data_IF_158632991780
#
_entry.id   IF_158632991780
#
_cell.length_a   1.000
_cell.length_b   1.000
_cell.length_c   1.000
_cell.angle_alpha   90.00
_cell.angle_beta   90.00
_cell.angle_gamma   90.00
#
_symmetry.space_group_name_H-M   'P 1'
#
loop_
_entity.id
_entity.type
_entity.pdbx_description
1 polymer ?
#
# COMPACT_ATOMS: atom_id res chain seq x y z
N UNK A 1 -13.78 -58.16 -15.02
CA UNK A 1 -12.67 -57.29 -14.40
C UNK A 1 -12.73 -55.57 -14.04
N UNK A 2 -12.66 -55.62 -13.19
CA UNK A 2 -13.26 -53.97 -12.28
C UNK A 2 -12.17 -53.26 -12.67
N UNK A 3 -11.73 -52.25 -13.76
CA UNK A 3 -11.11 -51.72 -13.50
C UNK A 3 -10.56 -50.46 -12.81
N UNK A 4 -9.00 -51.26 -12.12
CA UNK A 4 -9.01 -50.34 -10.90
C UNK A 4 -8.63 -48.76 -11.09
N UNK A 5 -9.62 -47.66 -10.82
CA UNK A 5 -9.75 -46.39 -10.88
C UNK A 5 -8.25 -46.26 -10.00
N UNK A 6 -7.55 -46.13 -10.43
CA UNK A 6 -5.89 -45.25 -10.11
C UNK A 6 -6.75 -43.89 -9.44
N UNK A 7 -6.90 -44.11 -7.62
CA UNK A 7 -7.15 -42.47 -7.37
C UNK A 7 -6.11 -41.53 -7.48
N UNK A 8 -5.33 -41.63 -8.56
CA UNK A 8 -4.41 -40.13 -8.76
C UNK A 8 -5.70 -38.69 -8.00
N UNK A 9 -4.30 -38.30 -7.04
CA UNK A 9 -4.80 -37.12 -6.24
C UNK A 9 -4.57 -36.38 -7.18
N UNK A 10 -5.73 -35.30 -7.02
CA UNK A 10 -5.69 -33.57 -8.05
C UNK A 10 -4.85 -33.31 -7.64
N UNK A 11 -4.04 -32.86 -8.83
CA UNK A 11 -3.04 -32.11 -8.79
C UNK A 11 -3.32 -31.06 -7.53
N UNK A 12 -2.09 -30.96 -7.05
CA UNK A 12 -2.14 -29.64 -5.98
C UNK A 12 -1.68 -27.96 -6.68
N UNK A 13 -2.15 -27.30 -6.48
CA UNK A 13 -1.76 -25.65 -6.53
C UNK A 13 -1.84 -25.15 -5.30
N UNK A 14 -0.76 -24.56 -5.15
CA UNK A 14 -0.92 -23.71 -3.75
C UNK A 14 -0.65 -22.36 -4.28
N UNK A 15 -0.83 -21.46 -3.19
CA UNK A 15 -1.09 -20.12 -3.67
C UNK A 15 -0.71 -19.44 -2.04
N UNK A 16 0.87 -18.77 -2.31
CA UNK A 16 1.04 -17.89 -1.21
C UNK A 16 0.15 -16.69 -1.09
N UNK A 17 -0.40 -15.89 -0.97
CA UNK A 17 -0.73 -14.45 -0.85
C UNK A 17 -1.93 -13.95 -1.31
N UNK A 18 -2.93 -13.26 -0.85
CA UNK A 18 -4.42 -13.03 -1.44
C UNK A 18 -4.54 -11.94 -1.86
N UNK A 19 -3.11 -11.06 -2.30
CA UNK A 19 -3.37 -10.18 -2.87
C UNK A 19 -3.22 -9.83 -4.45
N UNK A 20 -3.60 -9.20 -5.06
CA UNK A 20 -3.65 -9.04 -6.66
C UNK A 20 -3.54 -10.34 -7.41
N UNK A 21 -1.90 -10.60 -7.21
CA UNK A 21 -1.29 -11.65 -8.13
C UNK A 21 -2.26 -13.24 -7.58
N UNK A 22 -1.82 -13.43 -6.15
CA UNK A 22 -2.64 -15.07 -5.99
C UNK A 22 -4.01 -14.30 -6.20
N UNK A 23 -4.72 -13.69 -5.73
CA UNK A 23 -6.25 -13.78 -5.64
C UNK A 23 -6.79 -13.96 -7.21
N UNK A 24 -6.02 -13.28 -8.33
CA UNK A 24 -6.59 -13.47 -9.41
C UNK A 24 -6.05 -14.66 -9.84
N UNK A 25 -4.73 -15.16 -10.01
CA UNK A 25 -4.71 -16.52 -9.49
C UNK A 25 -5.54 -17.49 -9.78
N UNK A 26 -5.93 -17.67 -8.10
CA UNK A 26 -6.66 -18.71 -7.83
C UNK A 26 -8.26 -18.32 -8.79
N UNK A 27 -8.89 -17.20 -8.86
CA UNK A 27 -10.01 -16.93 -9.52
C UNK A 27 -10.12 -17.84 -10.58
N UNK A 28 -8.85 -17.65 -11.68
CA UNK A 28 -8.54 -18.13 -13.05
C UNK A 28 -8.26 -19.64 -12.66
N UNK A 29 -8.01 -20.20 -11.61
CA UNK A 29 -7.88 -21.86 -11.68
C UNK A 29 -9.25 -22.20 -11.21
N UNK A 30 -10.86 -21.05 -11.14
CA UNK A 30 -11.93 -22.03 -11.22
C UNK A 30 -12.32 -23.07 -12.22
N UNK A 31 -12.79 -24.08 -11.57
CA UNK A 31 -13.27 -25.20 -12.59
C UNK A 31 -11.96 -25.89 -13.52
N UNK A 32 -10.57 -25.51 -13.01
CA UNK A 32 -9.58 -26.25 -13.79
C UNK A 32 -9.46 -27.59 -12.81
N UNK A 33 -9.08 -28.61 -13.26
CA UNK A 33 -9.36 -30.22 -12.91
C UNK A 33 -8.05 -30.39 -12.12
N UNK A 34 -7.99 -29.23 -10.67
CA UNK A 34 -6.87 -28.66 -9.79
C UNK A 34 -7.54 -28.93 -8.66
N UNK A 35 -6.66 -28.90 -7.27
CA UNK A 35 -7.01 -28.41 -5.97
C UNK A 35 -5.97 -27.39 -5.77
N UNK A 36 -7.09 -25.95 -5.04
CA UNK A 36 -6.33 -25.31 -5.32
C UNK A 36 -6.34 -24.66 -3.21
N UNK A 37 -5.22 -24.49 -3.16
CA UNK A 37 -5.01 -23.74 -2.04
C UNK A 37 -4.31 -22.36 -1.73
N UNK A 38 -4.90 -21.25 -1.37
CA UNK A 38 -4.86 -20.31 -1.12
C UNK A 38 -4.61 -19.58 0.62
N UNK A 39 -3.12 -19.58 0.36
CA UNK A 39 -2.80 -19.16 2.19
C UNK A 39 -2.66 -17.86 2.56
N UNK A 40 -2.81 -17.19 3.34
CA UNK A 40 -2.51 -15.89 3.61
C UNK A 40 -2.69 -15.51 4.80
N UNK A 41 -1.77 -14.73 5.42
CA UNK A 41 -1.93 -14.27 7.08
C UNK A 41 -2.87 -13.54 7.46
N UNK A 42 -3.90 -13.03 6.57
CA UNK A 42 -5.16 -12.43 6.99
C UNK A 42 -6.24 -13.28 6.00
N UNK A 43 -7.41 -12.62 6.41
CA UNK A 43 -8.35 -13.23 5.99
C UNK A 43 -9.32 -12.67 5.13
N UNK A 44 -8.54 -11.72 4.38
CA UNK A 44 -9.17 -10.88 3.59
C UNK A 44 -8.39 -10.50 2.24
N UNK A 45 -8.93 -9.99 1.35
CA UNK A 45 -7.93 -9.48 -0.30
C UNK A 45 -8.02 -7.60 0.50
N UNK A 46 -7.19 -6.60 0.13
CA UNK A 46 -7.49 -5.56 0.39
C UNK A 46 -6.87 -4.41 -0.87
N UNK A 47 -7.72 -3.84 -0.93
CA UNK A 47 -7.33 -2.98 -2.38
C UNK A 47 -6.66 -1.56 -1.55
N UNK A 48 -5.31 -2.25 -2.17
CA UNK A 48 -4.37 -1.09 -1.75
C UNK A 48 -4.61 0.55 -2.38
N UNK A 49 -4.98 0.44 -4.01
CA UNK A 49 -5.01 1.78 -4.11
C UNK A 49 -6.10 3.02 -3.76
N UNK A 50 -6.70 2.39 -2.67
CA UNK A 50 -7.68 3.60 -1.92
C UNK A 50 -7.45 3.52 -0.28
N UNK A 51 -6.18 2.59 0.08
CA UNK A 51 -5.93 2.77 1.29
C UNK A 51 -5.20 3.77 1.90
N UNK A 52 -4.51 4.97 1.41
CA UNK A 52 -4.38 6.09 1.57
C UNK A 52 -5.89 7.16 2.10
N UNK A 53 -6.86 6.72 1.76
CA UNK A 53 -8.28 7.18 2.19
C UNK A 53 -8.93 6.75 3.20
N UNK A 54 -8.56 5.54 3.23
CA UNK A 54 -8.23 4.88 5.17
C UNK A 54 -7.35 5.77 6.43
N UNK A 55 -5.97 5.95 5.79
CA UNK A 55 -5.60 6.27 6.13
C UNK A 55 -5.86 8.31 6.83
N UNK A 56 -6.61 8.48 5.84
CA UNK A 56 -6.85 10.10 5.76
C UNK A 56 -8.54 9.98 5.81
N UNK A 57 -9.19 9.08 6.95
CA UNK A 57 -10.41 9.34 6.99
C UNK A 57 -11.30 9.45 6.60
N UNK A 58 -11.35 9.04 4.98
CA UNK A 58 -12.45 8.91 3.96
C UNK A 58 -13.51 7.68 3.85
N UNK A 59 -12.44 6.69 3.96
CA UNK A 59 -12.99 5.67 3.60
C UNK A 59 -13.20 4.92 5.29
N UNK A 60 -13.47 3.96 5.21
CA UNK A 60 -13.72 2.33 6.48
C UNK A 60 -12.25 1.32 5.70
N UNK A 61 -11.72 0.94 6.71
CA UNK A 61 -10.95 -0.63 6.40
C UNK A 61 -11.90 -1.52 5.67
N UNK A 62 -13.41 -1.46 5.87
CA UNK A 62 -14.27 -2.71 5.19
C UNK A 62 -14.70 -2.12 4.08
N UNK A 63 -14.60 -1.40 3.39
CA UNK A 63 -15.10 -0.23 2.06
C UNK A 63 -14.10 -0.60 1.10
N UNK A 64 -12.90 -1.19 1.34
CA UNK A 64 -11.57 -1.39 0.50
C UNK A 64 -11.54 -2.56 0.81
N UNK A 65 -11.99 -3.62 1.75
CA UNK A 65 -11.65 -5.18 2.06
C UNK A 65 -12.56 -6.23 1.78
N UNK A 66 -12.46 -7.06 1.20
CA UNK A 66 -13.10 -8.32 0.97
C UNK A 66 -12.70 -9.89 1.74
N UNK A 67 -13.42 -10.66 2.19
CA UNK A 67 -13.14 -11.72 2.75
C UNK A 67 -12.72 -12.54 1.23
N UNK A 68 -11.78 -13.19 1.65
CA UNK A 68 -11.01 -14.26 0.60
C UNK A 68 -12.08 -15.64 0.53
N UNK A 69 -12.26 -15.90 1.92
CA UNK A 69 -13.56 -16.99 1.63
C UNK A 69 -15.13 -16.28 0.95
N UNK A 70 -15.31 -15.12 1.11
CA UNK A 70 -16.12 -14.34 0.61
C UNK A 70 -16.03 -14.71 -1.07
N UNK A 71 -15.25 -13.91 -1.51
CA UNK A 71 -14.69 -13.62 -2.89
C UNK A 71 -14.20 -15.34 -3.39
N UNK A 72 -13.59 -15.87 -2.82
CA UNK A 72 -13.68 -17.48 -3.62
C UNK A 72 -14.72 -18.69 -3.44
N UNK A 73 -15.65 -18.20 -2.93
CA UNK A 73 -17.23 -19.36 -2.48
C UNK A 73 -17.47 -19.28 -3.33
N UNK A 74 -17.95 -19.36 -4.62
CA UNK A 74 -18.07 -20.05 -5.87
C UNK A 74 -16.60 -21.21 -6.39
N UNK A 75 -15.89 -20.77 -6.16
CA UNK A 75 -14.36 -21.79 -6.83
C UNK A 75 -14.38 -23.33 -6.04
N UNK A 76 -15.37 -24.11 -6.62
CA UNK A 76 -15.65 -24.90 -5.90
C UNK A 76 -14.17 -25.92 -5.51
N UNK A 77 -13.54 -26.10 -6.27
CA UNK A 77 -11.98 -26.71 -6.20
C UNK A 77 -10.49 -25.83 -5.51
N UNK A 78 -11.37 -25.21 -4.53
CA UNK A 78 -10.36 -24.01 -3.71
C UNK A 78 -10.51 -23.87 -2.45
N UNK A 79 -9.67 -24.22 -2.13
CA UNK A 79 -9.56 -23.93 -0.39
C UNK A 79 -8.89 -22.56 0.17
N UNK A 80 -9.33 -21.98 1.31
CA UNK A 80 -8.34 -20.47 1.42
C UNK A 80 -8.14 -20.89 3.34
N UNK A 81 -6.84 -21.23 3.43
CA UNK A 81 -6.01 -21.21 4.77
C UNK A 81 -5.53 -19.57 5.17
N UNK A 82 -5.96 -19.28 6.62
CA UNK A 82 -5.17 -18.50 7.38
C UNK A 82 -4.07 -18.97 7.74
N UNK A 83 -2.95 -18.62 7.65
CA UNK A 83 -1.55 -18.84 8.01
C UNK A 83 -0.22 -17.90 7.20
N UNK A 84 0.59 -18.36 8.15
CA UNK A 84 1.93 -17.73 7.56
C UNK A 84 2.76 -18.75 7.16
N UNK A 85 3.07 -19.02 5.87
CA UNK A 85 4.27 -20.03 5.40
C UNK A 85 5.96 -18.91 5.54
N UNK A 86 6.66 -19.87 6.34
CA UNK A 86 7.80 -19.31 7.14
C UNK A 86 8.83 -20.07 6.24
N UNK A 87 8.77 -21.25 5.47
CA UNK A 87 9.64 -21.58 4.58
C UNK A 87 9.43 -22.46 4.02
N UNK A 88 10.11 -22.99 2.36
CA UNK A 88 9.93 -23.05 1.24
C UNK A 88 11.14 -24.47 1.22
N UNK A 89 10.59 -25.85 0.94
CA UNK A 89 11.39 -27.00 0.31
C UNK A 89 11.11 -27.42 -0.73
N UNK A 90 11.80 -26.68 -1.55
CA UNK A 90 11.69 -27.26 -3.15
C UNK A 90 11.80 -28.65 -3.58
N UNK A 91 12.51 -29.39 -2.97
CA UNK A 91 13.24 -30.75 -3.16
C UNK A 91 12.19 -31.48 -2.96
N UNK A 92 11.33 -31.29 -1.69
CA UNK A 92 10.29 -32.05 -0.89
C UNK A 92 8.84 -31.80 -1.75
N UNK A 93 8.73 -30.60 -2.38
CA UNK A 93 7.88 -29.73 -2.59
C UNK A 93 6.92 -29.42 -1.01
N UNK A 94 7.52 -28.61 -0.51
CA UNK A 94 6.75 -28.69 1.15
C UNK A 94 6.92 -27.17 1.33
N UNK A 95 5.51 -26.91 1.84
CA UNK A 95 5.70 -25.58 2.57
C UNK A 95 6.04 -25.69 3.96
N UNK A 96 6.49 -24.62 4.65
CA UNK A 96 6.82 -25.02 6.48
C UNK A 96 5.99 -23.75 7.01
N UNK A 97 4.76 -23.82 7.47
CA UNK A 97 3.87 -22.94 8.38
C UNK A 97 4.03 -22.99 9.70
N UNK A 98 3.63 -22.12 10.50
CA UNK A 98 3.98 -22.00 12.41
C UNK A 98 4.06 -23.71 12.94
N UNK A 99 2.81 -24.32 12.61
CA UNK A 99 2.58 -25.69 12.96
C UNK A 99 1.88 -26.61 11.96
N UNK A 100 2.45 -26.88 11.09
CA UNK A 100 2.09 -27.45 9.81
C UNK A 100 3.07 -27.92 8.88
N UNK A 101 3.22 -28.54 7.78
CA UNK A 101 3.57 -29.05 6.72
C UNK A 101 2.38 -29.20 5.74
N UNK A 102 2.77 -28.62 4.15
CA UNK A 102 2.24 -28.79 3.65
C UNK A 102 2.25 -29.08 2.44
N UNK A 103 2.56 -30.35 1.21
CA UNK A 103 2.86 -30.46 -0.07
C UNK A 103 1.94 -29.90 -0.96
N UNK A 104 2.87 -29.61 -2.26
CA UNK A 104 2.47 -28.87 -3.76
C UNK A 104 3.20 -29.52 -4.42
N UNK A 105 1.76 -29.86 -5.39
CA UNK A 105 2.54 -30.01 -6.95
C UNK A 105 3.01 -28.67 -7.87
N UNK A 106 2.47 -27.84 -7.91
CA UNK A 106 2.69 -26.87 -8.27
C UNK A 106 2.63 -24.93 -6.70
N UNK A 107 3.69 -24.42 -7.08
CA UNK A 107 4.00 -23.24 -5.95
C UNK A 107 3.81 -22.14 -6.97
N UNK A 108 2.87 -20.91 -6.05
CA UNK A 108 2.38 -19.59 -6.98
C UNK A 108 3.33 -18.55 -5.54
N UNK A 109 3.80 -18.07 -5.92
CA UNK A 109 4.89 -16.93 -4.43
C UNK A 109 4.27 -15.53 -4.75
N UNK A 110 2.77 -15.32 -4.51
CA UNK A 110 2.20 -13.79 -4.49
C UNK A 110 2.31 -12.50 -3.00
N UNK A 111 3.25 -12.77 -2.19
CA UNK A 111 3.72 -12.38 -0.94
C UNK A 111 3.91 -10.54 -1.36
N UNK A 112 3.86 -10.49 -2.25
CA UNK A 112 3.91 -8.45 -2.63
C UNK A 112 5.51 -8.02 -1.90
N UNK A 113 5.86 -6.75 -1.38
CA UNK A 113 6.67 -5.80 -0.93
C UNK A 113 6.05 -5.53 0.83
N UNK A 114 7.51 -5.02 1.78
CA UNK A 114 6.97 -4.29 2.68
C UNK A 114 7.93 -2.93 2.45
N UNK A 115 7.13 -1.70 3.36
CA UNK A 115 8.44 -0.66 3.48
C UNK A 115 9.47 -1.06 3.68
N UNK A 116 10.59 -0.18 3.35
CA UNK A 116 11.84 0.10 2.95
C UNK A 116 12.34 1.46 3.52
N UNK A 117 13.18 1.70 5.27
CA UNK A 117 13.81 2.59 5.38
C UNK A 117 14.89 2.87 5.16
N UNK A 118 15.46 2.45 3.75
CA UNK A 118 16.46 2.51 3.20
C UNK A 118 18.24 2.40 4.24
N UNK A 119 17.56 1.22 5.50
CA UNK A 119 18.88 0.86 6.44
C UNK A 119 18.47 1.54 7.54
N UNK A 120 17.30 2.49 7.70
CA UNK A 120 16.71 3.03 9.17
C UNK A 120 16.23 2.84 9.42
N UNK A 121 15.87 1.08 9.94
CA UNK A 121 14.45 0.41 10.31
C UNK A 121 13.71 1.04 11.57
N UNK A 122 14.47 1.46 12.51
CA UNK A 122 14.36 2.36 13.69
C UNK A 122 13.01 3.49 12.99
N UNK A 123 13.01 4.00 11.78
CA UNK A 123 12.12 5.03 11.71
C UNK A 123 10.40 4.55 11.77
N UNK A 124 10.54 3.21 11.38
CA UNK A 124 9.32 2.76 11.23
C UNK A 124 8.49 2.94 12.34
N UNK A 125 8.65 2.80 13.62
CA UNK A 125 7.94 3.55 15.16
C UNK A 125 7.70 4.92 15.09
N UNK A 126 8.22 5.66 14.49
CA UNK A 126 7.79 7.28 14.17
C UNK A 126 7.40 7.66 13.06
N UNK A 127 8.27 7.30 11.87
CA UNK A 127 7.44 7.21 10.37
C UNK A 127 6.58 5.88 9.73
N UNK A 128 5.21 5.60 10.20
CA UNK A 128 4.50 4.58 9.52
C UNK A 128 4.65 4.93 8.02
N UNK A 129 5.00 3.81 7.20
CA UNK A 129 4.26 3.34 5.95
C UNK A 129 3.40 3.32 5.82
N UNK A 130 2.56 2.68 4.50
CA UNK A 130 1.59 2.72 3.80
C UNK A 130 1.05 1.23 3.24
N UNK A 131 1.40 0.33 3.68
CA UNK A 131 0.75 -0.87 3.38
C UNK A 131 -0.45 -1.70 3.92
N UNK A 132 -0.72 -1.93 4.41
CA UNK A 132 -1.48 -2.67 5.74
C UNK A 132 -2.76 -1.40 6.00
N UNK A 133 -3.81 -2.23 6.40
CA UNK A 133 -4.97 -2.01 7.17
C UNK A 133 -4.51 -0.99 7.94
N UNK A 134 -3.99 -1.47 8.99
CA UNK A 134 -3.05 -1.67 10.25
C UNK A 134 -1.92 -0.05 9.91
N UNK A 135 -1.54 0.07 8.96
CA UNK A 135 -0.56 1.12 9.19
C UNK A 135 -1.36 2.19 8.26
N UNK A 136 -2.53 1.95 7.73
CA UNK A 136 -4.02 3.39 7.22
C UNK A 136 -4.44 3.59 8.87
N UNK A 137 -4.38 2.77 9.62
CA UNK A 137 -5.49 3.01 11.06
C UNK A 137 -4.26 3.56 11.56
N UNK A 138 -3.24 3.34 11.79
CA UNK A 138 -1.97 4.06 12.53
C UNK A 138 -1.76 5.81 11.95
N UNK A 139 -1.29 6.08 10.99
CA UNK A 139 -1.57 6.82 10.06
C UNK A 139 -2.44 7.78 10.61
N UNK A 140 -3.84 7.42 10.07
CA UNK A 140 -4.92 7.87 10.83
C UNK A 140 -5.56 8.48 11.97
N UNK A 141 -5.03 7.58 12.87
CA UNK A 141 -5.11 7.73 14.60
C UNK A 141 -3.75 8.99 14.20
N UNK A 142 -2.76 9.17 14.07
CA UNK A 142 -1.37 10.22 14.22
C UNK A 142 -1.95 11.43 13.90
N UNK A 143 -2.51 11.52 12.42
CA UNK A 143 -2.90 12.28 11.58
C UNK A 143 -4.21 13.47 12.25
N UNK A 144 -4.71 12.51 13.25
CA UNK A 144 -6.14 13.34 13.64
C UNK A 144 -5.96 13.56 15.13
N UNK A 145 -4.70 12.97 15.64
CA UNK A 145 -4.54 13.12 16.86
C UNK A 145 -3.58 13.97 16.54
N UNK A 146 -2.68 14.59 16.38
CA UNK A 146 -2.16 15.94 15.71
C UNK A 146 -2.88 17.12 16.06
N UNK A 147 -3.63 17.03 15.84
CA UNK A 147 -4.89 18.39 15.61
C UNK A 147 -5.44 18.54 16.92
N UNK A 148 -5.85 16.96 17.61
CA UNK A 148 -6.51 16.99 19.10
C UNK A 148 -5.26 17.73 20.11
N UNK A 149 -4.02 17.14 19.89
CA UNK A 149 -3.18 17.91 20.40
C UNK A 149 -2.59 19.35 20.17
N UNK A 150 -2.69 20.01 19.20
CA UNK A 150 -2.46 20.98 18.99
C UNK A 150 -3.63 22.05 19.19
N UNK A 151 -4.82 21.28 19.60
CA UNK A 151 -6.32 22.32 20.14
C UNK A 151 -6.31 22.26 21.88
N UNK A 152 -4.81 21.69 22.41
CA UNK A 152 -4.46 21.75 23.78
C UNK A 152 -3.23 22.31 24.15
N UNK A 153 -2.22 22.37 23.09
CA UNK A 153 -1.11 23.05 23.43
C UNK A 153 -1.55 24.40 23.19
N UNK A 154 -0.36 25.11 24.63
CA UNK A 154 -0.83 26.78 24.67
C UNK A 154 0.40 27.21 24.35
N UNK A 155 1.76 26.45 24.40
CA UNK A 155 3.31 27.02 23.59
C UNK A 155 3.10 26.39 22.01
N UNK A 156 3.04 27.94 21.35
CA UNK A 156 3.05 28.60 19.98
C UNK A 156 4.02 27.46 19.42
N UNK A 157 5.37 27.00 19.76
CA UNK A 157 6.15 26.37 19.07
C UNK A 157 6.05 24.79 18.89
N UNK A 158 5.56 24.60 20.08
CA UNK A 158 5.07 23.07 20.06
C UNK A 158 3.81 23.03 19.57
N UNK A 159 3.07 23.87 18.95
CA UNK A 159 2.29 23.71 18.60
C UNK A 159 2.14 23.63 17.38
N UNK A 160 3.20 24.34 16.92
CA UNK A 160 3.84 24.35 15.32
C UNK A 160 3.73 23.53 14.71
N UNK A 161 4.84 22.60 16.07
CA UNK A 161 5.27 20.99 15.43
C UNK A 161 4.20 20.04 15.33
N UNK A 162 2.87 20.36 16.07
CA UNK A 162 1.93 19.37 16.38
C UNK A 162 1.19 19.74 14.37
N UNK A 163 0.78 20.70 14.41
CA UNK A 163 0.85 21.38 13.07
C UNK A 163 1.37 20.88 11.65
N UNK A 164 2.48 20.17 12.14
CA UNK A 164 3.80 20.24 11.26
C UNK A 164 3.71 18.90 10.51
N UNK A 165 3.35 18.95 9.28
CA UNK A 165 2.85 17.23 8.57
C UNK A 165 3.88 17.16 7.74
N UNK A 166 4.81 15.96 8.12
CA UNK A 166 6.04 15.79 6.78
C UNK A 166 5.51 14.46 6.25
N UNK A 167 5.68 14.33 4.93
CA UNK A 167 4.96 13.22 3.65
C UNK A 167 6.09 13.03 3.12
N UNK A 168 6.69 11.90 3.51
CA UNK A 168 8.11 11.42 2.67
C UNK A 168 7.96 10.76 1.74
N UNK A 169 8.49 10.89 0.29
CA UNK A 169 8.54 10.24 -0.87
C UNK A 169 6.77 10.84 -1.93
N UNK A 170 7.48 11.48 -3.14
CA UNK A 170 6.75 11.80 -3.84
C UNK A 170 6.54 11.33 -4.99
N UNK A 171 6.26 9.71 -4.92
CA UNK A 171 5.53 8.83 -5.57
C UNK A 171 3.57 9.01 -5.58
N UNK A 172 3.51 8.67 -6.16
CA UNK A 172 1.81 8.24 -6.18
C UNK A 172 0.95 8.59 -4.40
N UNK A 173 1.51 7.26 -3.81
CA UNK A 173 1.30 6.89 -2.43
C UNK A 173 1.66 8.33 -1.97
N UNK A 174 2.57 9.12 -1.98
CA UNK A 174 3.35 10.41 -1.50
C UNK A 174 2.09 11.49 -1.72
N UNK A 175 2.14 11.72 -3.04
CA UNK A 175 1.09 12.90 -3.75
C UNK A 175 -0.66 12.70 -3.18
N UNK A 176 -0.86 11.63 -3.23
CA UNK A 176 -2.44 10.91 -2.55
C UNK A 176 -2.27 11.42 -0.77
N UNK A 177 -1.48 11.33 -0.41
CA UNK A 177 -1.40 11.47 1.15
C UNK A 177 -1.22 12.90 1.53
N UNK A 178 -0.36 13.37 0.78
CA UNK A 178 -0.48 15.02 0.87
C UNK A 178 -1.35 15.92 0.64
N UNK A 179 -1.98 15.12 -0.88
CA UNK A 179 -3.30 16.24 -1.34
C UNK A 179 -4.56 16.09 -0.31
N UNK A 180 -4.66 14.81 0.31
CA UNK A 180 -5.35 14.57 1.29
C UNK A 180 -5.55 15.32 2.56
N UNK A 181 -4.52 15.26 2.92
CA UNK A 181 -3.91 16.15 4.08
C UNK A 181 -4.40 17.24 4.08
N UNK A 182 -3.96 18.45 2.61
CA UNK A 182 -4.29 19.49 2.55
C UNK A 182 -5.87 19.52 2.96
N UNK A 183 -6.79 18.79 1.69
CA UNK A 183 -7.94 18.66 2.04
C UNK A 183 -8.64 19.15 3.87
N UNK A 184 -7.88 18.13 4.49
CA UNK A 184 -8.36 17.66 5.85
C UNK A 184 -8.19 18.95 6.57
N UNK A 185 -6.80 19.51 6.53
CA UNK A 185 -6.79 20.53 6.95
C UNK A 185 -7.08 22.21 6.79
N UNK A 186 -7.45 22.25 5.47
CA UNK A 186 -7.82 23.88 4.94
C UNK A 186 -9.17 23.47 4.51
N UNK A 187 -10.02 22.18 4.72
CA UNK A 187 -11.36 22.07 4.48
C UNK A 187 -12.07 21.66 5.03
N UNK A 188 -11.93 20.49 5.64
CA UNK A 188 -12.73 19.60 6.26
C UNK A 188 -12.46 19.61 7.52
N UNK A 189 -11.71 20.48 8.60
CA UNK A 189 -11.21 20.62 9.83
C UNK A 189 -11.32 22.36 10.21
N UNK A 190 -11.61 22.76 8.96
CA UNK A 190 -11.83 23.94 9.31
C UNK A 190 -12.46 25.08 10.44
N UNK A 191 -13.56 23.93 10.66
CA UNK A 191 -14.77 24.58 11.91
C UNK A 191 -14.83 23.96 12.93
N UNK A 192 -13.86 22.32 13.29
CA UNK A 192 -14.20 21.80 14.10
C UNK A 192 -13.49 22.08 15.52
N UNK A 193 -12.45 22.81 15.32
CA UNK A 193 -11.39 23.18 17.00
C UNK A 193 -11.71 24.72 16.93
N UNK A 194 -11.61 25.14 18.16
CA UNK A 194 -11.75 26.46 18.95
C UNK A 194 -10.36 27.33 19.42
N UNK A 195 -9.53 26.72 19.72
CA UNK A 195 -8.06 27.00 19.81
C UNK A 195 -7.18 26.95 18.85
N UNK A 196 -7.18 26.65 18.05
CA UNK A 196 -6.05 26.35 16.76
C UNK A 196 -7.16 26.84 15.47
N UNK A 197 -6.51 27.56 14.35
CA UNK A 197 -7.26 27.66 13.22
C UNK A 197 -6.03 26.19 12.08
N UNK A 198 -6.66 25.33 11.81
CA UNK A 198 -6.26 24.54 11.06
C UNK A 198 -5.80 24.65 10.06
N UNK A 199 -5.97 25.87 9.50
CA UNK A 199 -5.88 26.30 8.12
C UNK A 199 -4.00 26.90 8.43
N UNK A 200 -3.42 26.74 9.52
CA UNK A 200 -2.19 27.31 9.88
C UNK A 200 -0.86 25.89 9.33
N UNK A 201 -2.09 24.90 9.55
CA UNK A 201 -1.26 23.32 9.29
C UNK A 201 0.05 23.61 7.82
N UNK A 202 0.73 22.58 8.16
CA UNK A 202 1.99 22.48 7.50
C UNK A 202 2.44 21.36 6.80
N UNK A 203 2.00 21.43 5.09
CA UNK A 203 2.17 20.12 4.49
C UNK A 203 2.98 20.00 3.97
N UNK A 204 4.39 19.47 4.18
CA UNK A 204 5.16 19.29 3.07
C UNK A 204 5.42 17.57 2.81
N UNK A 205 5.62 17.61 1.83
CA UNK A 205 5.96 16.65 0.46
C UNK A 205 7.35 16.73 0.31
N UNK A 206 8.42 15.91 0.82
CA UNK A 206 9.57 15.53 0.79
C UNK A 206 10.07 14.66 -0.43
N UNK A 207 10.97 14.92 -1.68
CA UNK A 207 11.25 13.49 -2.57
C UNK A 207 12.28 14.04 -3.06
N UNK A 208 13.72 13.07 -2.98
CA UNK A 208 14.94 12.60 -3.10
C UNK A 208 15.19 12.89 -4.40
N UNK A 209 14.51 12.49 -5.08
CA UNK A 209 14.55 12.50 -6.94
C UNK A 209 14.08 14.59 -7.49
N UNK A 210 14.56 14.45 -8.64
CA UNK A 210 14.61 16.05 -8.70
C UNK A 210 13.36 16.25 -9.42
N UNK A 211 11.81 15.08 -9.50
CA UNK A 211 10.93 15.70 -9.41
C UNK A 211 9.95 14.86 -8.94
N UNK A 212 8.40 14.88 -8.86
CA UNK A 212 7.69 13.94 -8.06
C UNK A 212 7.05 13.22 -9.25
N UNK A 213 6.36 12.26 -9.02
CA UNK A 213 5.78 11.46 -9.84
C UNK A 213 7.01 10.85 -10.76
N UNK A 214 8.12 10.52 -10.57
CA UNK A 214 9.28 9.95 -11.20
C UNK A 214 9.03 9.26 -12.77
N UNK A 215 7.95 8.14 -12.58
CA UNK A 215 7.74 7.17 -13.25
C UNK A 215 6.95 7.64 -14.54
N UNK A 216 6.28 9.04 -13.64
CA UNK A 216 5.00 9.81 -15.03
C UNK A 216 6.07 10.67 -16.04
N UNK A 217 5.59 10.58 -17.57
CA UNK A 217 6.34 12.21 -18.16
C UNK A 217 6.54 13.29 -17.16
N UNK A 218 7.33 14.32 -17.57
CA UNK A 218 7.82 15.38 -16.80
C UNK A 218 6.84 16.48 -16.94
N UNK A 219 6.15 16.18 -17.81
CA UNK A 219 4.84 17.32 -17.95
C UNK A 219 3.43 16.99 -16.69
N UNK A 220 3.32 15.84 -16.48
CA UNK A 220 2.31 15.65 -15.55
C UNK A 220 2.73 15.62 -14.10
N UNK A 221 4.39 15.75 -14.07
CA UNK A 221 5.19 15.92 -12.75
C UNK A 221 4.70 17.43 -12.60
N UNK A 222 4.82 17.86 -13.34
CA UNK A 222 5.24 19.87 -13.22
C UNK A 222 3.62 19.93 -13.12
N UNK A 223 2.38 19.44 -13.38
CA UNK A 223 1.23 19.82 -13.50
C UNK A 223 0.49 19.50 -12.15
N UNK A 224 1.37 18.04 -11.56
CA UNK A 224 0.97 17.86 -10.36
C UNK A 224 1.72 18.27 -9.30
N UNK A 225 2.76 18.79 -9.38
CA UNK A 225 3.57 20.19 -8.27
C UNK A 225 2.94 20.86 -8.18
N UNK A 226 2.07 21.74 -9.09
CA UNK A 226 1.44 22.88 -9.43
C UNK A 226 0.24 22.49 -8.75
N UNK A 227 -0.58 22.05 -8.99
CA UNK A 227 -1.87 21.45 -8.10
C UNK A 227 -1.94 20.90 -6.76
N UNK A 228 -0.43 20.72 -6.25
CA UNK A 228 -0.53 20.04 -4.92
C UNK A 228 -0.14 21.69 -4.06
N UNK A 229 0.59 22.56 -4.39
CA UNK A 229 0.85 23.71 -4.45
C UNK A 229 -0.27 24.98 -4.25
N UNK A 230 -0.97 24.79 -5.28
CA UNK A 230 -2.22 25.44 -5.53
C UNK A 230 -3.56 24.69 -3.85
N UNK A 231 -2.74 23.60 -4.09
CA UNK A 231 -3.83 22.90 -2.57
C UNK A 231 -2.99 23.31 -0.93
N UNK A 232 -1.57 24.38 -0.97
CA UNK A 232 -1.36 24.58 0.39
C UNK A 232 -0.21 23.75 0.62
N UNK A 233 0.18 22.47 0.15
CA UNK A 233 1.39 21.52 -0.06
C UNK A 233 2.52 22.33 -0.71
N UNK A 234 3.51 22.35 0.50
CA UNK A 234 4.99 22.79 0.38
C UNK A 234 6.06 21.41 -0.06
N UNK A 235 5.90 21.57 -1.82
CA UNK A 235 6.84 20.00 -2.49
C UNK A 235 8.07 20.71 -2.50
N UNK A 236 9.04 19.71 -1.97
CA UNK A 236 10.55 20.28 -1.69
C UNK A 236 11.44 18.69 -2.49
N UNK A 237 11.43 18.60 -3.86
CA UNK A 237 12.21 18.01 -4.88
C UNK A 237 13.76 17.97 -4.04
N UNK A 238 14.78 17.15 -4.82
CA UNK A 238 16.32 16.99 -4.41
C UNK A 238 16.63 17.02 -2.74
N UNK A 239 15.57 16.52 -1.99
CA UNK A 239 15.49 16.64 -0.61
C UNK A 239 15.22 15.59 0.09
N UNK A 240 16.39 14.50 0.24
CA UNK A 240 16.63 13.70 2.00
C UNK A 240 16.34 13.57 2.87
N UNK A 241 15.59 12.68 3.68
CA UNK A 241 15.40 12.55 5.08
C UNK A 241 16.93 12.10 5.13
N UNK A 242 17.76 12.75 5.98
CA UNK A 242 18.87 12.18 6.78
C UNK A 242 18.94 11.61 8.14
N UNK A 243 17.73 12.09 9.18
CA UNK A 243 17.50 11.89 10.40
C UNK A 243 15.86 11.82 11.18
N UNK A 244 15.80 11.05 11.62
CA UNK A 244 14.06 11.34 12.54
C UNK A 244 14.46 11.28 13.55
N UNK A 245 14.17 11.93 15.05
CA UNK A 245 14.81 11.70 16.44
C UNK A 245 13.83 12.82 16.66
N UNK A 246 13.44 12.80 18.44
CA UNK A 246 12.77 13.50 19.02
C UNK A 246 11.91 14.66 18.45
N UNK A 247 11.02 14.04 17.53
CA UNK A 247 10.14 14.97 16.52
C UNK A 247 10.70 15.70 15.95
N UNK A 248 11.92 15.66 15.40
CA UNK A 248 12.61 16.34 14.12
C UNK A 248 12.66 15.72 13.43
N UNK A 249 12.81 15.60 11.77
CA UNK A 249 13.18 15.81 10.73
C UNK A 249 14.29 15.99 10.19
N UNK A 250 15.38 15.62 10.34
CA UNK A 250 16.63 16.69 9.55
C UNK A 250 16.60 15.94 8.26
N UNK A 251 16.92 17.12 7.20
CA UNK A 251 17.03 16.74 5.64
C UNK A 251 17.86 17.62 5.57
N UNK A 252 18.43 16.80 4.42
CA UNK A 252 19.34 17.20 3.18
C UNK A 252 19.24 18.06 1.82
N UNK A 253 19.71 18.97 1.08
CA UNK A 253 19.42 19.98 0.04
C UNK A 253 20.60 20.06 -0.67
N UNK A 254 21.30 19.33 -1.33
CA UNK A 254 22.38 19.61 -1.56
C UNK A 254 23.89 19.58 -0.57
N UNK A 255 23.66 20.90 0.34
CA UNK A 255 25.16 20.66 1.13
C UNK A 255 24.20 21.37 2.32
N UNK A 256 22.88 22.26 2.14
CA UNK A 256 22.26 22.96 3.08
C UNK A 256 21.16 21.22 4.18
N UNK A 257 21.52 21.49 5.57
CA UNK A 257 21.15 20.73 6.11
C UNK A 257 19.88 21.41 7.26
N UNK A 258 18.60 20.91 7.14
CA UNK A 258 17.62 21.86 8.10
C UNK A 258 16.89 20.41 8.84
N UNK A 259 16.58 21.10 9.99
CA UNK A 259 15.91 20.63 10.70
C UNK A 259 14.10 21.24 11.32
N UNK A 260 13.38 19.95 10.75
CA UNK A 260 12.19 20.16 10.87
C UNK A 260 11.62 19.83 11.91
N UNK A 261 10.55 20.57 13.33
CA UNK A 261 10.32 20.31 14.29
C UNK A 261 8.64 19.54 13.41
N UNK A 262 8.07 18.30 13.64
CA UNK A 262 7.00 17.71 12.98
C UNK A 262 6.86 16.14 13.99
N UNK A 263 5.51 16.51 14.69
CA UNK A 263 4.91 15.26 15.60
C UNK A 263 4.62 14.34 14.58
N UNK A 264 3.96 14.89 13.39
CA UNK A 264 3.51 13.84 12.40
C UNK A 264 4.30 13.56 11.05
N UNK A 265 4.51 12.39 10.91
CA UNK A 265 6.28 11.98 9.31
C UNK A 265 4.61 10.61 9.07
N UNK A 266 4.91 10.57 7.69
CA UNK A 266 4.30 9.76 6.96
C UNK A 266 5.54 9.27 6.00
N UNK A 267 5.60 7.98 6.28
CA UNK A 267 6.26 7.37 5.29
C UNK A 267 5.86 6.39 4.16
N UNK A 268 6.10 7.16 2.62
CA UNK A 268 5.65 6.79 1.47
C UNK A 268 6.99 6.41 0.03
N UNK A 269 8.14 6.46 1.19
CA UNK A 269 9.24 6.38 0.30
C UNK A 269 9.71 4.87 0.21
N UNK A 270 9.91 4.31 -1.11
CA UNK A 270 10.44 3.04 -1.11
C UNK A 270 9.93 2.14 -0.88
N UNK A 271 10.16 0.61 -1.28
CA UNK A 271 8.90 -0.69 -1.03
C UNK A 271 10.60 -1.81 -1.39
N UNK A 272 10.85 -2.57 -0.50
CA UNK A 272 11.50 -3.62 -0.33
C UNK A 272 10.72 -5.25 -0.85
N UNK A 273 11.31 -6.00 -1.41
CA UNK A 273 10.50 -7.42 -1.16
C UNK A 273 10.15 -7.88 0.14
N UNK A 274 8.63 -8.91 0.13
CA UNK A 274 8.77 -9.66 1.07
C UNK A 274 9.60 -10.50 1.54
N UNK A 275 9.54 -10.96 2.60
CA UNK A 275 10.98 -12.04 3.38
C UNK A 275 11.05 -13.25 2.37
N UNK A 276 9.70 -13.54 1.79
CA UNK A 276 9.45 -14.82 1.08
C UNK A 276 10.53 -14.57 -0.17
N UNK A 277 11.33 -13.96 -0.76
CA UNK A 277 12.28 -13.26 -1.84
C UNK A 277 13.51 -14.10 -1.24
N UNK A 278 13.93 -13.70 0.23
CA UNK A 278 15.17 -14.07 0.76
C UNK A 278 15.01 -16.00 0.91
N UNK A 279 14.33 -16.16 1.42
CA UNK A 279 13.41 -18.02 1.39
C UNK A 279 13.54 -18.32 0.13
N UNK A 280 13.03 -18.02 -1.18
CA UNK A 280 13.09 -18.58 -1.87
C UNK A 280 14.77 -18.53 -2.60
N UNK A 281 15.36 -17.32 -2.25
CA UNK A 281 16.73 -17.44 -2.88
C UNK A 281 17.75 -18.75 -1.96
N UNK A 282 17.29 -18.49 -0.36
CA UNK A 282 17.97 -19.69 -0.29
C UNK A 282 17.70 -20.93 -0.09
N UNK A 283 16.64 -21.15 -0.65
CA UNK A 283 16.69 -22.55 -0.96
C UNK A 283 16.33 -22.92 -2.13
N UNK A 284 16.23 -22.09 -3.43
CA UNK A 284 16.40 -22.58 -4.56
C UNK A 284 17.71 -22.22 -5.09
N UNK A 285 18.37 -21.37 -4.48
CA UNK A 285 19.42 -20.35 -5.48
C UNK A 285 19.29 -18.95 -6.20
N UNK A 286 17.88 -18.89 -6.43
CA UNK A 286 16.86 -17.90 -6.57
C UNK A 286 17.79 -16.52 -6.78
N UNK A 287 18.35 -15.63 -7.97
CA UNK A 287 18.82 -14.67 -8.11
C UNK A 287 18.00 -13.31 -7.33
N UNK A 288 18.14 -12.72 -6.54
CA UNK A 288 18.01 -11.89 -5.83
C UNK A 288 18.07 -10.01 -6.78
N UNK A 289 17.68 -9.56 -7.11
CA UNK A 289 17.52 -7.99 -7.83
C UNK A 289 18.47 -7.45 -5.90
N UNK A 290 18.25 -5.50 -5.93
CA UNK A 290 18.49 -4.93 -5.18
C UNK A 290 17.56 -4.46 -3.80
N UNK A 291 16.13 -4.72 -4.27
CA UNK A 291 15.33 -5.09 -3.67
C UNK A 291 15.11 -5.82 -3.09
N UNK A 292 15.35 -6.54 -3.28
CA UNK A 292 15.32 -8.77 -2.95
C UNK A 292 14.14 -9.24 -3.55
N UNK A 293 13.48 -8.71 -4.90
CA UNK A 293 12.58 -9.44 -5.48
C UNK A 293 13.64 -10.38 -6.63
N UNK A 294 12.79 -11.78 -6.61
CA UNK A 294 13.35 -13.02 -7.11
C UNK A 294 13.30 -12.70 -8.75
N UNK A 295 14.30 -12.56 -9.12
CA UNK A 295 14.49 -12.88 -10.42
C UNK A 295 13.83 -13.96 -11.10
N UNK A 296 12.78 -13.81 -12.34
CA UNK A 296 12.35 -14.97 -12.86
C UNK A 296 12.54 -15.07 -14.50
N UNK A 297 11.90 -16.61 -14.81
CA UNK A 297 12.14 -16.62 -16.00
C UNK A 297 11.12 -16.10 -16.78
N UNK A 298 11.30 -16.12 -18.55
CA UNK A 298 10.07 -15.43 -19.27
C UNK A 298 8.63 -15.87 -18.61
N UNK A 299 8.96 -17.31 -18.47
CA UNK A 299 7.27 -17.71 -17.84
C UNK A 299 7.01 -17.42 -16.29
N UNK A 300 7.18 -16.12 -15.12
CA UNK A 300 7.49 -16.00 -14.15
C UNK A 300 7.83 -17.55 -13.49
N UNK A 301 8.66 -18.38 -13.67
CA UNK A 301 9.23 -19.36 -13.19
C UNK A 301 10.38 -18.78 -12.65
N UNK A 302 10.65 -19.68 -11.20
CA UNK A 302 12.01 -19.86 -10.22
C UNK A 302 12.94 -20.49 -11.81
N UNK A 303 14.56 -20.67 -11.96
CA UNK A 303 15.33 -21.24 -12.67
C UNK A 303 15.17 -22.36 -12.13
N UNK A 304 15.87 -23.33 -12.55
CA UNK A 304 15.47 -24.69 -12.31
C UNK A 304 14.59 -24.90 -11.35
N UNK A 305 13.19 -24.51 -11.33
CA UNK A 305 11.82 -25.13 -10.57
C UNK A 305 10.96 -24.69 -11.50
N UNK A 306 10.46 -25.56 -12.60
CA UNK A 306 9.64 -25.09 -13.25
C UNK A 306 8.46 -24.82 -12.56
N UNK A 307 8.11 -25.51 -11.61
CA UNK A 307 6.81 -25.89 -11.20
C UNK A 307 6.87 -24.65 -9.43
N UNK A 308 7.45 -23.98 -9.10
CA UNK A 308 7.53 -22.89 -8.56
C UNK A 308 7.32 -21.27 -9.35
N UNK A 309 6.54 -20.81 -8.83
CA UNK A 309 5.89 -19.25 -9.75
C UNK A 309 6.24 -18.01 -8.50
N UNK A 310 6.66 -17.00 -9.04
CA UNK A 310 6.77 -15.91 -8.26
C UNK A 310 6.16 -14.67 -9.33
N UNK A 311 5.06 -14.28 -8.65
CA UNK A 311 4.70 -13.09 -9.17
C UNK A 311 3.86 -12.24 -8.44
N UNK A 312 3.58 -10.65 -8.81
CA UNK A 312 3.30 -9.31 -8.51
C UNK A 312 4.60 -8.68 -7.99
N UNK A 313 4.47 -8.06 -7.03
CA UNK A 313 5.76 -7.16 -6.32
C UNK A 313 6.75 -7.32 -5.88
N UNK A 314 6.79 -9.24 -5.80
CA UNK A 314 7.71 -9.70 -5.20
C UNK A 314 8.86 -10.19 -6.68
N UNK A 315 7.94 -10.55 -7.57
CA UNK A 315 8.78 -10.77 -8.55
C UNK A 315 9.59 -10.13 -9.57
N UNK A 316 10.84 -10.08 -9.81
CA UNK A 316 11.56 -8.99 -11.21
C UNK A 316 11.58 -9.75 -12.86
N UNK A 317 10.96 -8.90 -13.20
CA UNK A 317 10.81 -9.70 -14.57
C UNK A 317 11.21 -8.19 -15.41
N UNK A 318 11.79 -8.52 -16.40
CA UNK A 318 12.37 -7.33 -17.62
C UNK A 318 11.03 -7.01 -18.99
N UNK A 319 10.61 -6.47 -19.21
CA UNK A 319 10.12 -6.15 -19.99
C UNK A 319 11.14 -6.25 -21.87
N UNK A 320 10.44 -5.94 -22.67
CA UNK A 320 10.97 -5.57 -23.96
C UNK A 320 12.05 -4.87 -23.98
N UNK A 321 12.27 -4.15 -23.48
CA UNK A 321 13.31 -3.00 -22.96
C UNK A 321 14.55 -3.14 -22.27
N UNK A 322 14.58 -4.02 -21.38
CA UNK A 322 15.46 -4.98 -20.41
C UNK A 322 15.34 -4.09 -19.11
N UNK A 323 14.50 -3.10 -19.32
CA UNK A 323 13.44 -2.79 -17.58
C UNK A 323 12.76 -3.55 -16.48
N UNK A 324 12.84 -3.64 -15.47
CA UNK A 324 12.08 -4.33 -14.49
C UNK A 324 10.38 -3.93 -14.60
N UNK A 325 9.66 -4.42 -14.57
CA UNK A 325 8.16 -4.10 -14.70
C UNK A 325 7.96 -3.81 -13.72
N UNK A 326 7.01 -2.72 -13.44
CA UNK A 326 6.86 -1.86 -12.57
C UNK A 326 5.77 -2.59 -11.34
N UNK A 327 5.85 -2.32 -9.71
CA UNK A 327 5.09 -2.60 -8.87
C UNK A 327 3.68 -2.02 -9.23
N UNK A 328 3.29 -2.35 -9.79
CA UNK A 328 1.67 -1.95 -9.71
C UNK A 328 0.29 -3.33 -9.94
N UNK A 329 -0.86 -2.94 -9.33
CA UNK A 329 -1.67 -4.07 -9.22
C UNK A 329 -2.43 -4.54 -10.73
N UNK A 330 -2.47 -3.77 -11.94
CA UNK A 330 -2.29 -4.06 -13.64
C UNK A 330 -1.24 -5.71 -13.87
N UNK A 331 0.17 -5.41 -13.26
CA UNK A 331 1.34 -6.42 -13.40
C UNK A 331 0.24 -7.57 -12.62
N UNK A 332 0.54 -7.54 -11.37
CA UNK A 332 0.26 -9.01 -10.54
C UNK A 332 -1.04 -9.22 -10.98
N UNK A 333 -2.18 -8.30 -11.57
CA UNK A 333 -3.47 -9.54 -11.64
C UNK A 333 -3.16 -10.10 -13.58
N UNK A 334 -1.97 -9.47 -14.23
CA UNK A 334 -1.81 -10.13 -15.80
C UNK A 334 -1.12 -11.46 -15.65
N UNK A 335 0.11 -10.98 -14.44
CA UNK A 335 0.92 -12.61 -13.95
C UNK A 335 -0.07 -13.85 -13.42
N UNK A 336 -1.05 -13.21 -12.50
CA UNK A 336 -1.47 -14.57 -12.11
C UNK A 336 -2.33 -14.87 -12.86
N UNK A 337 -3.21 -14.28 -13.86
CA UNK A 337 -3.82 -14.97 -15.11
C UNK A 337 -3.10 -15.73 -15.79
N UNK A 338 -1.93 -15.00 -16.00
CA UNK A 338 -1.03 -15.96 -17.25
C UNK A 338 -0.82 -17.16 -16.44
N UNK A 339 -0.07 -17.30 -14.97
CA UNK A 339 0.22 -18.35 -14.31
C UNK A 339 -1.08 -19.14 -14.65
N UNK A 340 -1.97 -19.19 -14.41
CA UNK A 340 -3.41 -19.86 -13.56
C UNK A 340 -3.55 -20.47 -15.45
N UNK A 341 -3.74 -19.79 -16.50
CA UNK A 341 -3.25 -19.75 -17.63
C UNK A 341 -2.71 -21.35 -17.82
N UNK A 342 -1.03 -21.00 -17.80
CA UNK A 342 0.15 -21.81 -18.02
C UNK A 342 0.10 -23.35 -17.05
N UNK A 343 -0.66 -22.98 -16.06
CA UNK A 343 -0.95 -24.22 -15.28
C UNK A 343 -1.70 -25.23 -16.08
N UNK A 344 -2.81 -25.00 -16.13
CA UNK A 344 -4.23 -25.11 -16.71
C UNK A 344 -3.67 -25.80 -18.35
N UNK A 345 -3.00 -24.89 -19.26
CA UNK A 345 -2.61 -25.67 -20.90
C UNK A 345 -1.55 -26.65 -20.33
N UNK A 346 -0.61 -26.76 -19.16
CA UNK A 346 0.29 -27.87 -18.80
C UNK A 346 -0.14 -29.16 -18.84
N UNK A 347 -1.05 -28.98 -17.96
CA UNK A 347 -2.35 -30.29 -17.47
C UNK A 347 -2.97 -31.29 -18.70
N UNK A 348 -2.66 -30.16 -19.67
CA UNK A 348 -3.05 -30.96 -21.80
C UNK A 348 -2.05 -30.60 -22.41
N UNK A 349 -0.85 -30.90 -21.79
CA UNK A 349 0.47 -30.92 -22.58
C UNK A 349 0.85 -29.93 -24.19
N UNK A 350 0.19 -28.21 -23.03
CA UNK A 350 0.27 -27.44 -24.31
C UNK A 350 1.17 -26.44 -23.66
N UNK A 351 1.86 -25.87 -24.32
CA UNK A 351 2.75 -24.63 -24.49
C UNK A 351 1.93 -23.39 -24.38
N UNK A 352 2.53 -22.32 -23.72
CA UNK A 352 2.25 -20.81 -24.14
C UNK A 352 3.28 -19.97 -24.26
N UNK A 353 3.10 -18.88 -24.74
CA UNK A 353 4.70 -18.29 -24.61
C UNK A 353 4.51 -17.57 -23.92
N UNK A 354 5.86 -16.59 -23.28
CA UNK A 354 6.20 -16.06 -22.40
C UNK A 354 5.30 -15.04 -21.77
N UNK A 355 5.75 -14.11 -20.58
CA UNK A 355 4.74 -13.21 -20.27
C UNK A 355 4.83 -12.50 -20.91
N UNK A 356 3.90 -11.25 -21.34
CA UNK A 356 3.99 -9.58 -22.05
C UNK A 356 2.96 -9.15 -21.36
N UNK A 357 3.62 -8.20 -20.52
CA UNK A 357 2.64 -7.26 -20.05
C UNK A 357 1.97 -6.12 -21.29
N UNK A 358 0.60 -5.99 -21.25
CA UNK A 358 -0.06 -5.02 -20.85
C UNK A 358 -0.04 -3.95 -20.54
N UNK A 359 0.43 -2.34 -20.93
CA UNK A 359 0.24 -1.44 -20.19
C UNK A 359 -0.90 -0.98 -20.42
N UNK A 360 -2.04 -0.37 -19.53
CA UNK A 360 -2.79 0.27 -19.39
C UNK A 360 -2.66 1.67 -19.07
N UNK A 361 -1.76 2.21 -18.84
CA UNK A 361 -1.49 3.31 -18.46
C UNK A 361 -1.67 3.49 -16.62
N UNK A 362 -1.42 4.68 -16.11
CA UNK A 362 -1.40 4.95 -14.79
C UNK A 362 -2.06 6.32 -14.66
N UNK A 363 -2.60 6.17 -13.29
CA UNK A 363 -3.53 7.38 -12.79
C UNK A 363 -3.01 7.60 -10.91
N UNK A 364 -3.08 8.85 -10.28
CA UNK A 364 -2.84 9.83 -9.80
C UNK A 364 -3.36 10.61 -9.47
N UNK A 365 -4.56 10.87 -7.92
CA UNK A 365 -5.18 11.34 -7.53
C UNK A 365 -4.36 12.44 -7.07
N UNK A 366 -4.73 13.74 -7.01
CA UNK A 366 -4.05 14.96 -6.13
C UNK A 366 -5.03 15.43 -5.37
N UNK A 367 -6.34 15.88 -5.42
CA UNK A 367 -7.56 16.06 -4.50
C UNK A 367 -8.77 16.29 -5.44
N UNK A 368 -9.64 17.10 -4.88
CA UNK A 368 -10.62 17.07 -5.39
C UNK A 368 -10.53 17.67 -6.72
N UNK A 369 -11.34 17.35 -7.73
CA UNK A 369 -11.53 17.74 -9.13
C UNK A 369 -9.90 17.82 -9.73
N UNK A 370 -8.84 17.25 -8.81
CA UNK A 370 -7.27 17.21 -9.37
C UNK A 370 -6.67 15.71 -9.49
N UNK A 371 -6.96 15.39 -10.52
CA UNK A 371 -5.76 13.72 -10.95
C UNK A 371 -4.72 14.06 -12.15
N UNK A 372 -4.12 13.11 -12.33
CA UNK A 372 -3.27 13.12 -13.65
C UNK A 372 -3.78 11.22 -14.22
N UNK A 373 -3.76 11.44 -15.69
CA UNK A 373 -3.75 10.41 -16.25
C UNK A 373 -2.63 10.47 -16.81
N UNK A 374 -1.72 9.18 -17.28
CA UNK A 374 -1.03 8.87 -18.36
C UNK A 374 -1.31 7.39 -18.99
N UNK A 375 -2.03 7.54 -20.01
CA UNK A 375 -2.33 6.28 -20.93
C UNK A 375 -1.31 6.07 -22.13
N UNK A 376 -1.27 5.36 -22.80
CA UNK A 376 -0.18 4.84 -23.56
C UNK A 376 -0.46 5.69 -25.10
N UNK A 377 -1.86 6.41 -25.35
CA UNK A 377 -2.23 7.37 -26.16
C UNK A 377 -2.85 8.45 -25.98
N UNK A 378 -2.79 8.75 -24.62
CA UNK A 378 -3.79 10.23 -23.57
C UNK A 378 -2.91 10.27 -22.85
N UNK A 379 -3.14 11.51 -22.23
CA UNK A 379 -2.29 11.85 -21.09
C UNK A 379 -3.19 12.78 -20.86
N UNK A 380 -4.14 13.37 -19.39
CA UNK A 380 -5.02 13.80 -19.27
C UNK A 380 -4.84 14.82 -17.80
N UNK A 381 -4.89 15.92 -17.17
CA UNK A 381 -4.88 16.46 -15.97
C UNK A 381 -6.66 17.08 -15.37
N UNK A 382 -6.92 17.46 -14.33
CA UNK A 382 -7.53 18.09 -13.59
C UNK A 382 -8.77 17.40 -13.82
N UNK A 383 -10.14 18.10 -14.02
CA UNK A 383 -11.64 17.47 -13.22
C UNK A 383 -11.35 15.91 -14.34
N UNK A 384 -11.55 16.33 -16.01
CA UNK A 384 -11.71 14.97 -16.80
C UNK A 384 -10.49 13.62 -15.89
N UNK A 385 -9.61 13.95 -16.03
CA UNK A 385 -8.49 13.01 -15.19
C UNK A 385 -9.36 12.37 -13.82
N UNK A 386 -9.51 13.18 -13.19
CA UNK A 386 -10.21 12.29 -11.63
C UNK A 386 -11.14 11.88 -11.87
N UNK A 387 -12.45 12.47 -13.10
CA UNK A 387 -13.65 11.44 -13.34
C UNK A 387 -12.87 10.37 -13.72
N UNK A 388 -11.87 9.80 -14.53
CA UNK A 388 -11.75 8.58 -15.06
C UNK A 388 -11.22 7.66 -14.05
N UNK A 389 -10.28 8.77 -13.03
CA UNK A 389 -9.89 7.82 -11.73
C UNK A 389 -10.56 7.45 -10.91
N UNK A 390 -11.53 7.89 -10.54
CA UNK A 390 -12.92 7.32 -10.19
C UNK A 390 -13.47 6.51 -10.98
N UNK A 391 -13.54 6.63 -11.72
CA UNK A 391 -14.62 5.32 -12.81
C UNK A 391 -13.79 4.16 -12.65
N UNK A 392 -12.39 4.13 -12.81
CA UNK A 392 -11.34 3.52 -12.89
C UNK A 392 -11.09 2.12 -11.44
N UNK A 393 -10.98 3.25 -10.41
CA UNK A 393 -11.02 2.63 -8.71
C UNK A 393 -12.10 1.28 -8.47
N UNK A 394 -13.39 2.54 -8.76
CA UNK A 394 -14.65 1.69 -8.13
C UNK A 394 -14.58 0.33 -9.60
N UNK A 395 -14.22 0.17 -10.47
CA UNK A 395 -14.39 -0.71 -11.55
C UNK A 395 -13.22 -1.84 -10.84
N UNK A 396 -12.36 -1.74 -10.44
CA UNK A 396 -10.67 -2.52 -10.50
C UNK A 396 -11.32 -2.82 -8.57
N UNK A 397 -12.58 -2.07 -7.69
CA UNK A 397 -12.66 -2.50 -6.53
C UNK A 397 -13.29 -3.67 -6.43
N UNK A 398 -12.86 -4.53 -5.38
CA UNK A 398 -13.36 -5.87 -5.27
C UNK A 398 -14.81 -6.28 -4.43
N UNK A 399 -15.53 -7.02 -5.27
CA UNK A 399 -17.00 -7.14 -4.28
C UNK A 399 -18.32 -5.95 -4.69
N UNK A 400 -19.68 -6.29 -5.10
CA UNK A 400 -20.47 -5.14 -5.65
C UNK A 400 -20.58 -4.34 -4.80
N UNK A 401 -20.65 -4.34 -3.60
CA UNK A 401 -21.42 -3.68 -2.01
C UNK A 401 -20.35 -2.81 -2.21
N UNK A 402 -19.26 -3.04 -1.85
CA UNK A 402 -18.14 -2.12 -1.92
C UNK A 402 -18.30 -1.10 -2.48
N UNK A 403 -17.94 -1.32 -3.89
CA UNK A 403 -18.80 -0.60 -4.90
C UNK A 403 -19.60 0.76 -4.90
N UNK A 404 -20.76 0.05 -4.66
CA UNK A 404 -22.20 1.19 -4.10
C UNK A 404 -21.84 1.61 -3.00
N UNK A 405 -21.39 1.40 -1.74
CA UNK A 405 -21.17 1.91 -0.57
C UNK A 405 -19.94 3.13 -0.91
N UNK A 406 -18.75 2.95 -1.27
CA UNK A 406 -17.14 3.56 -1.65
C UNK A 406 -18.11 4.86 -2.99
N UNK A 407 -18.85 4.56 -3.85
CA UNK A 407 -19.77 5.76 -4.68
C UNK A 407 -20.43 6.13 -4.12
N UNK A 408 -21.62 5.83 -3.09
CA UNK A 408 -22.44 6.72 -2.59
C UNK A 408 -21.64 7.71 -1.31
N UNK A 409 -20.15 7.17 -0.81
CA UNK A 409 -19.60 7.81 0.24
C UNK A 409 -18.57 9.05 -0.36
N UNK A 410 -18.06 8.77 -1.75
CA UNK A 410 -17.85 9.70 -2.69
C UNK A 410 -18.32 10.71 -2.79
N UNK A 411 -19.91 10.69 -3.58
CA UNK A 411 -20.52 11.07 -3.62
C UNK A 411 -20.93 12.37 -2.65
N UNK A 412 -21.24 12.32 -1.19
CA UNK A 412 -21.64 12.44 -0.22
C UNK A 412 -20.61 13.31 0.00
N UNK A 413 -18.99 12.81 0.29
CA UNK A 413 -18.46 13.78 0.61
C UNK A 413 -17.88 14.72 -0.21
N UNK A 414 -18.12 14.41 -1.74
CA UNK A 414 -18.17 15.33 -2.53
C UNK A 414 -19.14 17.06 -2.40
N UNK A 415 -19.67 16.99 -1.93
CA UNK A 415 -21.11 17.62 -1.72
C UNK A 415 -21.01 18.16 -0.33
N UNK A 416 -20.69 17.54 0.87
CA UNK A 416 -20.55 18.22 2.26
C UNK A 416 -19.85 18.49 2.40
N UNK A 417 -18.12 18.42 1.77
CA UNK A 417 -17.01 18.22 2.00
C UNK A 417 -16.79 17.29 3.77
N UNK A 418 -17.36 16.11 4.01
CA UNK A 418 -17.28 16.01 5.30
C UNK A 418 -16.43 14.42 4.98
N UNK A 419 -15.94 13.80 6.30
CA UNK A 419 -15.07 12.91 6.29
C UNK A 419 -15.82 11.89 7.45
N UNK A 420 -16.85 10.89 6.68
CA UNK A 420 -16.72 10.23 8.17
C UNK A 420 -16.11 9.36 8.83
N UNK A 421 -15.07 8.77 8.17
CA UNK A 421 -14.32 7.97 8.69
C UNK A 421 -13.32 8.29 9.97
N UNK A 422 -13.46 9.53 10.42
CA UNK A 422 -12.54 10.60 11.47
C UNK A 422 -12.32 9.74 12.70
N UNK A 423 -11.95 8.75 12.84
CA UNK A 423 -12.21 8.50 14.26
C UNK A 423 -10.56 7.75 14.65
N UNK A 424 -10.25 8.12 16.12
CA UNK A 424 -9.01 7.93 16.54
C UNK A 424 -9.26 6.92 17.21
N UNK A 425 -8.80 5.87 17.05
CA UNK A 425 -8.98 4.43 17.67
C UNK A 425 -7.58 3.74 17.79
N UNK A 426 -7.28 2.55 18.69
CA UNK A 426 -6.26 2.31 19.01
C UNK A 426 -6.06 2.94 21.14
N UNK A 427 -4.86 2.04 21.67
CA UNK A 427 -4.35 2.80 22.75
C UNK A 427 -3.78 4.31 22.47
N UNK A 428 -4.85 5.06 22.96
CA UNK A 428 -4.62 6.59 23.55
C UNK A 428 -3.74 6.99 24.41
N UNK A 429 -2.43 7.49 24.46
CA UNK A 429 -2.32 8.16 26.12
C UNK A 429 -1.80 9.52 25.19
N UNK A 430 -2.42 10.59 24.93
CA UNK A 430 -2.29 11.91 25.33
C UNK A 430 -2.16 12.15 26.62
N UNK A 431 -0.83 12.31 27.03
CA UNK A 431 -0.55 12.87 28.61
C UNK A 431 -1.50 13.83 28.19
N UNK A 432 -2.42 13.87 29.42
CA UNK A 432 -3.24 14.94 29.80
C UNK A 432 -2.10 16.05 30.21
N UNK A 433 -2.55 17.57 29.62
CA UNK A 433 -1.56 18.48 29.83
C UNK A 433 -1.03 18.67 31.28
N UNK A 434 0.16 18.24 32.14
CA UNK A 434 -0.56 18.92 33.13
C UNK A 434 -0.76 20.20 33.82
N UNK A 435 -1.95 19.92 34.39
CA UNK A 435 -2.18 21.39 34.92
C UNK A 435 -1.19 21.84 35.77
N UNK A 436 -0.19 23.05 35.41
CA UNK A 436 0.93 23.16 36.36
C UNK A 436 0.07 23.87 37.21
N UNK A 437 -0.19 23.00 38.71
CA UNK A 437 -0.46 23.52 40.08
C UNK A 437 0.38 24.59 40.17
N UNK A 438 -0.46 26.55 39.83
CA UNK A 438 -0.04 27.38 40.68
C UNK A 438 -0.07 27.27 41.84
N UNK A 439 1.79 27.32 42.24
CA UNK A 439 1.84 27.14 43.74
C UNK A 439 1.54 28.62 44.57
N UNK A 440 0.51 28.94 44.76
CA UNK A 440 -0.32 29.45 45.85
C UNK A 440 0.26 29.30 46.74
N UNK A 441 1.51 29.65 47.35
CA UNK A 441 1.80 29.93 48.65
C UNK A 441 0.76 30.04 49.24
N UNK A 442 -0.56 29.51 50.07
CA UNK A 442 -1.17 30.26 51.11
C UNK A 442 -0.03 30.03 52.52
N UNK A 443 0.25 30.95 53.21
CA UNK A 443 0.79 31.04 54.43
C UNK A 443 -0.38 31.06 55.23
N UNK A 444 0.19 29.99 56.34
CA UNK A 444 -0.65 29.96 57.23
C UNK A 444 -0.86 31.11 57.91
N UNK A 445 -2.09 31.79 58.48
CA UNK A 445 -2.43 32.19 59.33
C UNK A 445 -2.21 31.39 60.86
N UNK A 446 -1.51 31.97 61.76
CA UNK A 446 -1.74 31.60 62.97
C UNK A 446 -2.93 32.51 63.77
N UNK A 447 -3.51 31.67 64.36
CA UNK A 447 -4.21 32.10 65.64
C UNK A 447 -4.11 31.02 66.54
#
# INVERSE_FOLDING_TARGET
MPTQSTNQSAHHVVIIGGGFGGLYAAKSLKNAPVKVTLIDKRNFHLFQPLLYQVATGTLSPADISAPLRGILSRNKNTQVAMGEVLDIDPEQQKLILQNEELNYDTLIVATGVSHHYFGNEQWADVAPGLKTVEDALEMRRRIFMAFEAAEKESNPEKRRAWLTFVVVGGGPTGVELAGALAEIAYSTLKNDFRNIDTTEAQILLLEGMDRILPPYPPELSTKTEASLVDLGVTVRTKTLVTNIENDVVTIRQGEQIEEIPAKTILWAAGVKASRMGQVLAKSTGAELDRTGRVVVQPDLSVAGYPNIFVIGDLANLADKDGKPLPGVAPVAIQEGKYVANLIKNRLVDKSLPAFCYQDYGSLAVIGRNAAVVNFPFLRLTGFIAWLIWLFVHIYYLIEFDNKVVVFIQWGWNYLTRKRGARLITGKTSLPLVAVEESSNSRTPLEV
#
